data_IF_841822885640
#
_entry.id   IF_841822885640
#
_cell.length_a   1.000
_cell.length_b   1.000
_cell.length_c   1.000
_cell.angle_alpha   90.00
_cell.angle_beta   90.00
_cell.angle_gamma   90.00
#
_symmetry.space_group_name_H-M   'P 1'
#
loop_
_entity.id
_entity.type
_entity.pdbx_description
1 polymer ?
#
# COMPACT_ATOMS: atom_id res chain seq x y z
N UNK A 1 -12.02 17.46 18.14
CA UNK A 1 -10.88 16.40 17.55
C UNK A 1 -9.76 15.57 18.27
N UNK A 2 -10.05 16.05 19.53
CA UNK A 2 -8.54 15.58 20.41
C UNK A 2 -9.06 14.53 21.15
N UNK A 3 -10.26 13.59 20.85
CA UNK A 3 -10.38 12.75 21.75
C UNK A 3 -9.74 11.18 20.61
N UNK A 4 -9.74 11.49 19.49
CA UNK A 4 -9.12 10.25 18.48
C UNK A 4 -7.92 9.91 18.97
N UNK A 5 -6.94 11.37 19.01
CA UNK A 5 -5.22 11.27 19.20
C UNK A 5 -5.00 11.07 20.95
N UNK A 6 -6.07 11.00 21.78
CA UNK A 6 -5.61 10.44 23.08
C UNK A 6 -5.60 8.66 23.54
N UNK A 7 -5.76 8.22 22.07
CA UNK A 7 -6.22 6.58 22.22
C UNK A 7 -5.32 6.09 21.63
N UNK A 8 -4.80 4.63 21.98
CA UNK A 8 -3.77 4.32 21.70
C UNK A 8 -3.71 3.77 20.22
N UNK A 9 -2.62 4.23 19.29
CA UNK A 9 -2.13 4.06 17.95
C UNK A 9 -2.34 2.56 17.44
N UNK A 10 -2.69 1.66 18.71
CA UNK A 10 -2.90 0.06 17.91
C UNK A 10 -4.57 0.17 18.13
N UNK A 11 -5.36 1.06 18.70
CA UNK A 11 -6.81 0.89 18.48
C UNK A 11 -6.80 1.77 16.89
N UNK A 12 -6.59 2.90 16.55
CA UNK A 12 -6.47 3.63 15.14
C UNK A 12 -6.11 2.54 14.24
N UNK A 13 -5.38 2.20 14.19
CA UNK A 13 -4.37 1.30 13.15
C UNK A 13 -5.25 -0.14 12.98
N UNK A 14 -6.21 -0.94 14.25
CA UNK A 14 -7.30 -1.84 14.04
C UNK A 14 -8.06 -1.32 13.50
N UNK A 15 -8.92 -0.02 13.63
CA UNK A 15 -9.95 0.62 13.13
C UNK A 15 -9.72 1.22 11.72
N UNK A 16 -8.77 1.55 11.42
CA UNK A 16 -8.37 1.62 10.00
C UNK A 16 -7.96 0.44 9.10
N UNK A 17 -7.55 -1.14 9.58
CA UNK A 17 -7.41 -1.96 9.24
C UNK A 17 -8.83 -2.50 8.63
N UNK A 18 -9.70 -2.82 9.55
CA UNK A 18 -11.10 -3.03 10.03
C UNK A 18 -12.31 -2.35 8.59
N UNK A 19 -11.93 -1.23 8.83
CA UNK A 19 -12.15 -0.33 7.36
C UNK A 19 -11.69 -1.07 6.32
N UNK A 20 -10.44 -0.91 5.67
CA UNK A 20 -9.51 -1.92 4.35
C UNK A 20 -10.49 -2.59 4.44
N UNK A 21 -11.03 -3.54 5.47
CA UNK A 21 -11.38 -4.86 4.89
C UNK A 21 -12.49 -4.96 4.53
N UNK A 22 -13.46 -4.25 4.89
CA UNK A 22 -15.06 -3.47 4.95
C UNK A 22 -14.94 -3.18 3.24
N UNK A 23 -13.74 -2.20 2.81
CA UNK A 23 -14.13 -1.87 1.78
C UNK A 23 -13.29 -3.12 0.44
N UNK A 24 -13.23 -3.95 0.90
CA UNK A 24 -12.77 -5.65 0.05
C UNK A 24 -13.74 -6.68 0.17
N UNK A 25 -14.27 -6.49 1.04
CA UNK A 25 -15.55 -7.23 1.35
C UNK A 25 -16.76 -6.34 0.36
N UNK A 26 -16.95 -5.06 0.14
CA UNK A 26 -17.75 -4.24 -0.38
C UNK A 26 -17.22 -4.32 -2.06
N UNK A 27 -16.19 -4.40 -2.09
CA UNK A 27 -15.99 -4.56 -3.37
C UNK A 27 -15.85 -6.16 -4.13
N UNK A 28 -15.60 -7.06 -3.53
CA UNK A 28 -15.96 -8.38 -3.40
C UNK A 28 -17.31 -8.65 -3.58
N UNK A 29 -18.36 -7.96 -3.21
CA UNK A 29 -19.48 -8.40 -3.02
C UNK A 29 -20.72 -8.25 -4.70
N UNK A 30 -20.01 -6.66 -4.80
CA UNK A 30 -20.07 -6.23 -6.43
C UNK A 30 -20.17 -7.35 -7.38
N UNK A 31 -19.03 -8.41 -7.55
CA UNK A 31 -18.93 -9.55 -8.10
C UNK A 31 -20.01 -10.21 -8.18
N UNK A 32 -20.52 -10.36 -7.17
CA UNK A 32 -21.66 -11.22 -7.61
C UNK A 32 -22.95 -10.59 -8.45
N UNK A 33 -23.03 -9.71 -8.40
CA UNK A 33 -24.06 -8.92 -9.47
C UNK A 33 -23.15 -9.35 -10.99
N UNK A 34 -21.85 -9.09 -11.37
CA UNK A 34 -21.83 -9.37 -12.52
C UNK A 34 -21.33 -10.83 -13.03
N UNK A 35 -22.04 -11.99 -13.36
CA UNK A 35 -21.62 -12.99 -13.11
C UNK A 35 -20.79 -13.14 -14.06
N UNK A 36 -20.17 -12.31 -15.19
CA UNK A 36 -19.59 -12.09 -16.39
C UNK A 36 -18.71 -10.97 -16.67
N UNK A 37 -17.53 -11.47 -16.15
CA UNK A 37 -16.57 -10.56 -16.19
C UNK A 37 -15.50 -10.27 -17.04
N UNK A 38 -15.55 -9.66 -18.23
CA UNK A 38 -14.62 -9.54 -19.40
C UNK A 38 -13.76 -9.54 -19.06
N UNK A 39 -12.33 -10.27 -19.75
CA UNK A 39 -10.80 -10.17 -19.64
C UNK A 39 -10.30 -8.54 -19.69
N UNK A 40 -11.03 -7.65 -20.97
CA UNK A 40 -10.56 -6.54 -20.81
C UNK A 40 -10.95 -5.62 -19.35
N UNK A 41 -11.85 -5.98 -18.53
CA UNK A 41 -11.77 -5.28 -17.20
C UNK A 41 -11.42 -5.69 -16.12
N UNK A 42 -11.26 -6.82 -16.18
CA UNK A 42 -10.48 -7.53 -15.28
C UNK A 42 -8.84 -6.88 -15.27
N UNK A 43 -8.39 -7.01 -16.65
CA UNK A 43 -7.01 -6.14 -16.96
C UNK A 43 -7.10 -4.55 -16.56
N UNK A 44 -8.11 -4.17 -16.79
CA UNK A 44 -8.42 -2.41 -16.34
C UNK A 44 -8.66 -2.33 -14.62
N UNK A 45 -9.16 -3.10 -14.32
CA UNK A 45 -9.12 -3.14 -12.75
C UNK A 45 -7.68 -3.75 -11.89
N UNK A 46 -6.72 -4.63 -12.78
CA UNK A 46 -5.60 -5.09 -12.30
C UNK A 46 -4.80 -3.80 -12.39
N UNK A 47 -5.09 -3.28 -13.45
CA UNK A 47 -3.76 -2.28 -14.25
C UNK A 47 -4.02 -0.83 -12.85
N UNK A 48 -5.07 -0.63 -12.52
CA UNK A 48 -5.85 0.69 -11.45
C UNK A 48 -5.36 0.14 -10.15
N UNK A 49 -5.34 -0.92 -10.01
CA UNK A 49 -4.57 -1.19 -8.57
C UNK A 49 -3.38 -1.29 -8.80
N UNK A 50 -2.63 -1.66 -9.42
CA UNK A 50 -1.25 -1.22 -9.58
C UNK A 50 -0.67 0.28 -9.95
N UNK A 51 -1.51 0.86 -10.72
CA UNK A 51 -1.08 2.33 -10.14
C UNK A 51 -1.54 2.99 -8.94
N UNK A 52 -2.65 2.48 -8.43
CA UNK A 52 -2.54 3.49 -6.74
C UNK A 52 -1.85 2.84 -5.78
N UNK A 53 -1.06 1.91 -5.89
CA UNK A 53 -0.22 1.34 -5.18
C UNK A 53 1.22 2.27 -5.71
N UNK A 54 1.35 2.21 -6.85
CA UNK A 54 3.02 2.37 -7.18
C UNK A 54 2.85 4.69 -6.73
N UNK A 55 2.01 5.00 -7.05
CA UNK A 55 1.62 6.27 -6.53
C UNK A 55 1.58 6.54 -5.09
N UNK A 56 0.88 5.43 -4.52
CA UNK A 56 0.98 5.23 -2.76
C UNK A 56 2.40 5.85 -2.14
N UNK A 57 3.51 4.88 -2.65
CA UNK A 57 4.81 4.59 -2.52
C UNK A 57 4.97 5.74 -2.39
N UNK A 58 5.43 6.47 -3.95
CA UNK A 58 6.13 7.01 -4.92
C UNK A 58 5.80 8.70 -3.68
N UNK A 59 4.34 8.88 -3.17
CA UNK A 59 3.71 10.03 -2.40
C UNK A 59 4.49 10.12 -1.01
N UNK A 60 3.90 9.15 -0.62
CA UNK A 60 3.68 8.32 0.93
C UNK A 60 5.03 8.01 1.73
N UNK A 61 5.53 6.74 1.13
CA UNK A 61 6.49 6.31 1.85
C UNK A 61 8.10 6.97 1.15
N UNK A 62 7.86 7.13 -0.17
CA UNK A 62 9.30 7.82 -0.60
C UNK A 62 10.02 9.10 -0.14
N UNK A 63 9.49 10.36 0.41
CA UNK A 63 9.35 11.03 1.28
C UNK A 63 10.39 10.33 3.10
N UNK A 64 9.17 10.15 3.88
CA UNK A 64 9.90 9.64 4.93
C UNK A 64 10.83 8.51 4.99
N UNK A 65 11.02 7.85 4.09
CA UNK A 65 12.13 6.50 3.78
C UNK A 65 13.64 7.48 3.33
N UNK A 66 13.73 8.24 2.94
CA UNK A 66 14.67 9.06 2.55
C UNK A 66 15.20 10.19 3.71
N UNK A 67 13.94 10.07 4.63
CA UNK A 67 14.56 11.02 5.71
C UNK A 67 15.06 10.22 6.88
N UNK A 68 14.33 8.88 7.38
CA UNK A 68 14.93 8.06 7.94
C UNK A 68 16.14 7.50 7.50
N UNK A 69 16.54 7.52 5.98
CA UNK A 69 18.23 6.94 5.55
C UNK A 69 19.08 8.16 5.68
N UNK A 70 18.73 9.82 5.43
CA UNK A 70 19.62 10.55 5.23
C UNK A 70 20.76 10.67 7.01
N UNK A 71 19.47 9.82 8.37
CA UNK A 71 19.86 9.90 9.35
C UNK A 71 21.51 9.18 10.16
N UNK A 72 21.06 7.80 9.05
CA UNK A 72 22.18 7.00 8.69
C UNK A 72 23.20 7.28 7.31
N UNK A 73 22.75 7.23 6.24
CA UNK A 73 23.86 7.32 5.18
C UNK A 73 24.12 8.37 4.49
N UNK A 74 23.82 9.66 5.00
CA UNK A 74 23.99 11.03 4.25
C UNK A 74 23.41 10.99 2.88
N UNK A 75 24.15 11.56 1.52
CA UNK A 75 24.37 11.36 0.42
C UNK A 75 24.00 10.25 -0.69
N UNK A 76 23.88 8.96 0.00
CA UNK A 76 23.47 7.47 -0.41
C UNK A 76 21.83 6.89 0.16
N UNK A 77 21.07 8.20 0.29
CA UNK A 77 19.60 7.96 0.68
C UNK A 77 18.89 7.32 -0.21
N UNK A 78 19.29 7.90 -1.43
CA UNK A 78 18.55 7.52 -2.38
C UNK A 78 18.58 6.11 -3.12
N UNK A 79 19.85 5.60 -2.78
CA UNK A 79 20.28 3.89 -3.09
C UNK A 79 20.14 3.09 -2.33
N UNK A 80 19.60 3.64 -0.85
CA UNK A 80 18.99 2.64 0.45
C UNK A 80 17.66 2.41 -0.22
N UNK A 81 16.86 3.71 -0.64
CA UNK A 81 14.98 3.18 -0.60
C UNK A 81 15.00 2.05 -2.26
N UNK A 82 16.05 2.69 -3.28
CA UNK A 82 15.96 2.03 -4.63
C UNK A 82 16.08 0.97 -4.26
N UNK A 83 17.29 0.45 -3.45
CA UNK A 83 17.40 -1.00 -2.99
C UNK A 83 16.22 -1.83 -2.36
N UNK A 84 15.99 -1.19 -1.04
CA UNK A 84 14.75 -1.87 -0.51
C UNK A 84 13.37 -2.05 -1.20
N UNK A 85 13.36 -0.91 -2.29
CA UNK A 85 11.89 -1.44 -3.17
C UNK A 85 12.31 -2.40 -4.46
N UNK A 86 13.50 -2.09 -4.82
CA UNK A 86 13.65 -3.38 -5.94
C UNK A 86 14.37 -4.28 -4.89
N UNK A 87 14.66 -4.95 -3.56
CA UNK A 87 15.09 -6.14 -2.86
C UNK A 87 13.58 -6.94 -2.83
N UNK A 88 12.24 -5.90 -2.31
CA UNK A 88 11.12 -7.01 -2.36
C UNK A 88 10.36 -7.98 -3.47
N UNK A 89 11.22 -7.37 -4.49
CA UNK A 89 11.11 -7.74 -5.86
C UNK A 89 11.90 -8.99 -6.24
N UNK A 90 12.84 -8.95 -5.91
CA UNK A 90 14.14 -9.64 -5.61
C UNK A 90 14.04 -10.54 -5.02
N UNK A 91 13.38 -10.87 -3.89
CA UNK A 91 12.39 -12.01 -2.98
C UNK A 91 12.02 -12.94 -3.86
N UNK A 92 12.20 -14.20 -4.13
CA UNK A 92 11.61 -15.24 -4.82
C UNK A 92 10.75 -15.91 -3.87
N UNK A 93 9.27 -15.65 -3.68
CA UNK A 93 9.09 -16.60 -2.15
C UNK A 93 9.27 -18.15 -2.93
N UNK A 94 10.40 -18.51 -2.18
CA UNK A 94 10.58 -20.14 -2.29
C UNK A 94 9.79 -20.28 -1.08
N UNK A 95 8.56 -20.49 -1.05
CA UNK A 95 7.26 -21.51 -0.02
C UNK A 95 5.64 -21.17 -1.07
#
# INVERSE_FOLDING_TARGET
MDWLRSQPVVMQAFLAGLFTWGCTIVGSAIVFFFKQVSRKMLDIMMGFAAGVMIAASFWSLLPPSIEYAQSSYGKLSWLSAAIGFFSGRLFPATD
#
